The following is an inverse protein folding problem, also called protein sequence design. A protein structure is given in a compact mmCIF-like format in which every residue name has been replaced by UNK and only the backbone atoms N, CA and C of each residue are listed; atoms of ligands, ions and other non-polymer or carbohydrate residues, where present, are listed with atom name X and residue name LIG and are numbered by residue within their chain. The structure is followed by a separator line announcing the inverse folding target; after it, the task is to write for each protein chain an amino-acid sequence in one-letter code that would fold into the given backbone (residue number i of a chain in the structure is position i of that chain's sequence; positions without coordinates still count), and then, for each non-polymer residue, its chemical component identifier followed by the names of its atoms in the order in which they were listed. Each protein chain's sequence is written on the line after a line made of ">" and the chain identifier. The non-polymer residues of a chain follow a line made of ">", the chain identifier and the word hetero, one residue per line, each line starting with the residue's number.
data_IF_253054890830
#
_entry.id   IF_253054890830
#
_cell.length_a   1.000
_cell.length_b   1.000
_cell.length_c   1.000
_cell.angle_alpha   90.00
_cell.angle_beta   90.00
_cell.angle_gamma   90.00
#
_symmetry.space_group_name_H-M   'P 1'
#
loop_
_entity.id
_entity.type
_entity.pdbx_description
1 polymer ?
#
# COMPACT_ATOMS: atom_id res chain seq x y z
N UNK A 1 12.22 4.84 10.89
CA UNK A 1 12.24 5.13 11.71
C UNK A 1 13.62 5.48 11.97
N UNK A 2 14.82 5.17 11.30
CA UNK A 2 15.98 5.48 11.51
C UNK A 2 16.33 7.46 10.67
N UNK A 3 15.35 7.50 9.80
CA UNK A 3 16.13 8.92 8.98
C UNK A 3 15.38 10.34 9.96
N UNK A 4 14.47 9.82 10.94
CA UNK A 4 13.98 11.05 12.38
C UNK A 4 15.25 10.67 13.18
N UNK A 5 15.58 9.64 13.37
CA UNK A 5 16.74 9.68 14.19
C UNK A 5 18.07 10.19 13.53
N UNK A 6 18.58 10.22 12.64
CA UNK A 6 19.82 10.37 11.51
C UNK A 6 19.60 11.95 11.61
N UNK A 7 18.63 12.77 12.19
CA UNK A 7 17.92 14.12 11.56
C UNK A 7 18.22 14.75 13.42
N UNK A 8 18.20 14.35 14.54
CA UNK A 8 17.58 14.28 15.81
C UNK A 8 17.94 15.98 16.01
N UNK A 9 19.07 16.40 15.70
CA UNK A 9 19.77 17.42 15.75
C UNK A 9 18.98 18.72 15.04
N UNK A 10 18.34 18.44 14.19
CA UNK A 10 17.33 19.77 13.31
C UNK A 10 16.12 19.40 13.87
N UNK A 11 15.69 18.28 14.13
CA UNK A 11 14.13 18.04 14.89
C UNK A 11 13.73 18.57 16.32
N UNK A 12 15.12 18.61 16.94
CA UNK A 12 15.24 19.23 18.42
C UNK A 12 14.71 20.25 18.20
N UNK A 13 15.13 20.97 17.08
CA UNK A 13 15.14 22.71 17.33
C UNK A 13 13.71 23.07 17.87
N UNK A 14 13.65 24.08 18.49
CA UNK A 14 12.45 24.91 18.84
C UNK A 14 11.88 25.71 17.90
N UNK A 15 12.23 25.92 16.51
CA UNK A 15 12.06 26.61 15.38
C UNK A 15 12.20 25.64 14.11
N UNK A 16 12.50 23.79 14.18
CA UNK A 16 11.97 23.21 13.69
C UNK A 16 10.42 23.20 12.95
N UNK A 17 10.82 23.33 11.66
CA UNK A 17 9.26 23.29 10.77
C UNK A 17 9.24 22.26 10.08
N UNK A 18 8.13 20.86 10.32
CA UNK A 18 9.04 19.83 8.98
C UNK A 18 8.11 19.62 7.95
N UNK A 19 9.18 19.25 6.90
CA UNK A 19 9.34 19.36 5.36
C UNK A 19 8.28 18.39 5.43
N UNK A 20 7.60 18.87 4.01
CA UNK A 20 6.43 17.89 3.03
C UNK A 20 6.89 16.00 2.90
N UNK A 21 8.41 16.24 3.15
CA UNK A 21 9.11 14.81 3.29
C UNK A 21 9.03 14.18 4.59
N UNK A 22 9.46 14.97 5.58
CA UNK A 22 8.96 14.40 7.01
C UNK A 22 7.26 14.24 7.53
N UNK A 23 6.34 15.12 6.46
CA UNK A 23 5.66 15.07 6.51
C UNK A 23 5.00 13.48 6.31
N UNK A 24 4.95 13.38 5.17
CA UNK A 24 5.43 11.87 4.32
C UNK A 24 5.64 10.70 5.33
N UNK A 25 6.49 10.80 5.77
CA UNK A 25 7.05 9.64 6.58
C UNK A 25 6.66 9.15 7.74
N UNK A 26 6.12 10.35 8.53
CA UNK A 26 5.49 10.73 9.56
C UNK A 26 4.18 9.34 9.32
N UNK A 27 4.40 8.91 10.69
CA UNK A 27 3.52 7.57 11.16
C UNK A 27 2.05 8.23 11.64
N UNK A 28 1.67 8.31 11.47
CA UNK A 28 -0.15 9.08 11.93
C UNK A 28 -0.89 7.38 11.92
N UNK A 29 -1.71 6.67 12.36
CA UNK A 29 -2.22 5.63 12.40
C UNK A 29 -4.11 6.76 12.19
N UNK A 30 -4.33 6.39 10.84
CA UNK A 30 -5.73 6.62 10.03
C UNK A 30 -6.52 5.71 10.79
N UNK A 31 -7.33 6.56 11.95
CA UNK A 31 -9.29 5.70 12.28
C UNK A 31 -10.06 6.18 12.00
N UNK A 32 -11.38 5.38 11.29
CA UNK A 32 -12.20 5.82 10.82
C UNK A 32 -11.91 5.81 8.71
N UNK A 33 -12.65 6.56 8.42
CA UNK A 33 -12.81 6.72 6.88
C UNK A 33 -12.72 8.47 6.69
N UNK A 34 -11.87 8.51 5.34
CA UNK A 34 -11.60 9.95 5.19
C UNK A 34 -11.72 10.64 3.67
N UNK A 35 -12.28 11.42 3.58
CA UNK A 35 -12.84 11.66 1.94
C UNK A 35 -11.67 12.91 1.16
N UNK A 36 -10.96 12.77 0.65
CA UNK A 36 -10.23 13.85 0.03
C UNK A 36 -10.67 14.27 -1.84
N UNK A 37 -11.11 15.07 -2.44
CA UNK A 37 -11.32 15.57 -3.37
C UNK A 37 -10.61 16.10 -3.71
N UNK A 38 -10.83 15.83 -5.63
CA UNK A 38 -9.53 16.71 -6.17
C UNK A 38 -9.91 16.89 -7.30
N UNK A 39 -9.13 17.46 -8.09
CA UNK A 39 -8.88 17.35 -9.61
C UNK A 39 -7.82 17.32 -10.42
N UNK A 40 -7.69 16.24 -11.51
CA UNK A 40 -6.42 15.61 -12.47
C UNK A 40 -7.14 16.75 -13.84
N UNK A 41 -6.10 17.35 -13.84
CA UNK A 41 -6.43 17.81 -15.57
C UNK A 41 -5.76 17.53 -16.36
N UNK A 42 -6.04 16.72 -17.29
CA UNK A 42 -5.64 15.99 -18.12
C UNK A 42 -5.19 14.99 -18.13
N UNK A 43 -5.68 13.65 -17.75
CA UNK A 43 -5.32 11.83 -17.58
C UNK A 43 -5.44 11.43 -18.83
N UNK A 44 -4.03 10.90 -19.25
CA UNK A 44 -3.59 9.80 -20.33
C UNK A 44 -3.72 8.63 -19.40
N UNK A 45 -5.15 7.94 -18.57
CA UNK A 45 -4.97 6.63 -18.67
C UNK A 45 -4.88 5.27 -19.46
N UNK A 46 -3.60 5.40 -19.86
CA UNK A 46 -3.26 4.08 -21.05
C UNK A 46 -3.41 2.98 -19.73
N UNK A 47 -4.40 2.41 -19.55
CA UNK A 47 -5.05 1.31 -18.93
C UNK A 47 -5.39 -0.16 -20.16
N UNK A 48 -4.62 -1.33 -19.40
CA UNK A 48 -4.87 -1.88 -20.61
C UNK A 48 -6.30 -2.93 -20.80
N UNK A 49 -7.48 -1.75 -20.80
CA UNK A 49 -8.57 -1.77 -21.37
C UNK A 49 -8.49 -1.38 -22.69
N UNK A 50 -8.78 -1.50 -24.05
CA UNK A 50 -9.36 -1.15 -25.41
C UNK A 50 -10.06 0.51 -25.17
N UNK A 51 -10.08 1.65 -24.44
CA UNK A 51 -10.46 2.66 -24.27
C UNK A 51 -9.85 3.97 -24.30
N UNK A 52 -8.43 3.80 -25.09
CA UNK A 52 -8.41 5.39 -25.34
C UNK A 52 -9.45 6.19 -25.48
N UNK A 53 -10.01 7.05 -24.61
CA UNK A 53 -10.70 8.38 -24.23
C UNK A 53 -9.49 9.30 -23.39
N UNK A 54 -9.13 9.91 -24.65
CA UNK A 54 -8.07 11.03 -24.45
C UNK A 54 -9.48 12.33 -24.08
N UNK A 55 -10.30 12.38 -23.11
CA UNK A 55 -11.16 13.19 -22.09
C UNK A 55 -10.48 14.76 -21.82
N UNK A 56 -10.85 15.52 -22.84
CA UNK A 56 -10.35 16.41 -22.59
C UNK A 56 -10.93 17.41 -21.03
N UNK A 57 -11.46 16.61 -20.65
CA UNK A 57 -12.49 17.53 -19.08
C UNK A 57 -11.29 16.85 -18.07
N UNK A 58 -11.64 17.48 -17.14
CA UNK A 58 -10.82 17.48 -15.16
C UNK A 58 -11.26 16.17 -15.52
N UNK A 59 -10.61 15.44 -14.75
CA UNK A 59 -11.21 14.12 -13.71
C UNK A 59 -11.62 14.76 -12.22
N UNK A 60 -12.59 14.34 -11.97
CA UNK A 60 -13.19 14.76 -11.00
C UNK A 60 -12.42 13.44 -9.82
N UNK A 61 -11.66 13.71 -8.72
CA UNK A 61 -11.61 12.38 -7.73
C UNK A 61 -11.84 12.60 -6.64
N UNK A 62 -12.78 11.81 -6.13
CA UNK A 62 -12.72 11.21 -4.66
C UNK A 62 -12.47 10.41 -4.23
N UNK A 63 -10.79 10.34 -3.41
CA UNK A 63 -10.26 9.11 -2.40
C UNK A 63 -10.42 9.34 -1.20
N UNK A 64 -11.00 7.85 -0.88
CA UNK A 64 -11.76 7.61 -0.02
C UNK A 64 -10.26 7.20 1.38
N UNK A 65 -9.43 7.14 2.34
CA UNK A 65 -8.93 6.89 2.76
C UNK A 65 -9.49 5.88 4.16
N UNK A 66 -9.54 4.09 4.24
CA UNK A 66 -9.64 3.80 5.50
C UNK A 66 -8.92 3.08 6.00
N UNK A 67 -8.89 2.87 7.72
CA UNK A 67 -8.09 2.51 8.21
C UNK A 67 -7.92 1.06 7.97
N UNK A 68 -6.57 0.72 8.50
CA UNK A 68 -6.55 -0.68 7.47
C UNK A 68 -5.98 -1.78 8.97
N UNK A 69 -6.52 -1.13 10.14
CA UNK A 69 -6.01 -2.27 11.44
C UNK A 69 -7.48 -3.00 11.77
N UNK A 70 -7.41 -3.90 11.96
CA UNK A 70 -8.49 -5.32 12.36
C UNK A 70 -9.73 -4.32 12.34
N UNK A 71 -9.62 -3.62 13.87
CA UNK A 71 -10.61 -2.93 14.29
C UNK A 71 -11.68 -1.77 13.41
N UNK A 72 -11.06 -1.33 12.70
CA UNK A 72 -11.70 -0.45 11.89
C UNK A 72 -11.89 -1.53 10.28
N UNK A 73 -11.70 -2.09 10.21
CA UNK A 73 -12.33 -2.75 9.19
C UNK A 73 -13.93 -3.19 8.89
N UNK A 74 -14.70 -3.39 9.84
CA UNK A 74 -15.59 -3.24 10.09
C UNK A 74 -16.41 -2.04 9.08
N UNK A 75 -16.00 -0.99 9.22
CA UNK A 75 -16.54 0.50 8.61
C UNK A 75 -16.18 0.31 6.93
N UNK A 76 -15.47 -0.53 6.89
CA UNK A 76 -15.31 -0.56 5.19
C UNK A 76 -16.58 -0.33 4.04
N UNK A 77 -17.70 -1.45 4.75
CA UNK A 77 -18.83 -2.20 3.82
C UNK A 77 -19.35 -0.10 3.64
N UNK A 78 -19.21 0.70 4.29
CA UNK A 78 -19.57 1.78 4.66
C UNK A 78 -19.29 2.89 3.07
N UNK A 79 -18.15 2.25 2.52
CA UNK A 79 -17.51 2.71 1.41
C UNK A 79 -17.63 1.74 -0.14
N UNK A 80 -18.24 1.06 0.09
CA UNK A 80 -19.17 -0.71 -0.76
C UNK A 80 -19.58 0.03 -1.55
N UNK A 81 -20.44 0.84 -1.54
CA UNK A 81 -21.84 1.09 -2.42
C UNK A 81 -21.44 2.28 -4.27
N UNK A 82 -20.14 3.00 -4.17
CA UNK A 82 -20.13 3.85 -5.15
C UNK A 82 -18.41 4.48 -5.19
N UNK A 83 -18.02 2.65 -5.53
CA UNK A 83 -16.38 3.19 -5.93
C UNK A 83 -15.93 2.51 -7.22
N UNK A 84 -15.22 3.22 -7.74
CA UNK A 84 -15.06 3.11 -9.35
C UNK A 84 -13.49 1.91 -9.20
N UNK A 85 -13.22 2.11 -8.00
CA UNK A 85 -11.55 0.81 -8.04
C UNK A 85 -10.97 1.21 -6.56
N UNK A 86 -10.38 -0.19 -6.35
CA UNK A 86 -9.97 -0.26 -5.00
C UNK A 86 -8.32 -0.06 -5.22
N UNK A 87 -7.60 0.59 -4.45
CA UNK A 87 -6.18 0.69 -4.60
C UNK A 87 -5.96 -0.03 -2.99
N UNK A 88 -5.46 -1.24 -3.31
CA UNK A 88 -5.17 -2.14 -1.98
C UNK A 88 -3.22 -2.35 -1.93
N UNK A 89 -3.02 -1.54 -0.91
CA UNK A 89 -1.56 -1.23 -0.40
C UNK A 89 -0.87 -1.92 0.23
N UNK A 90 0.07 -2.88 -0.06
CA UNK A 90 0.69 -4.24 0.59
C UNK A 90 2.19 -3.38 0.62
N UNK A 91 3.04 -3.59 2.01
CA UNK A 91 3.77 -3.12 2.32
C UNK A 91 5.22 -4.40 2.30
N UNK A 92 5.94 -4.76 0.87
CA UNK A 92 6.31 -5.96 0.28
C UNK A 92 7.09 -6.36 1.13
N UNK A 93 7.80 -5.37 1.85
CA UNK A 93 8.66 -5.04 3.17
C UNK A 93 8.66 -5.92 4.75
N UNK A 94 7.37 -5.95 4.73
CA UNK A 94 7.22 -6.77 6.15
C UNK A 94 7.08 -8.26 6.09
N UNK A 95 7.96 -8.95 5.15
CA UNK A 95 7.30 -10.40 5.37
C UNK A 95 7.96 -11.15 5.78
N UNK A 96 9.00 -10.58 7.22
CA UNK A 96 9.85 -10.91 8.52
C UNK A 96 8.95 -10.41 9.53
N UNK A 97 8.14 -9.39 9.52
CA UNK A 97 7.28 -8.71 10.61
C UNK A 97 5.71 -9.17 11.43
N UNK A 98 5.47 -9.23 12.08
CA UNK A 98 4.54 -9.74 12.52
C UNK A 98 3.52 -8.48 12.59
N UNK A 99 2.19 -8.49 13.10
CA UNK A 99 1.08 -6.96 12.88
C UNK A 99 1.29 -6.71 14.18
N UNK A 100 0.98 -5.46 14.79
CA UNK A 100 1.13 -4.94 15.89
C UNK A 100 0.12 -5.55 17.04
N UNK A 101 -1.63 -5.88 16.32
CA UNK A 101 -2.97 -6.14 16.96
C UNK A 101 -2.47 -7.21 17.68
N UNK A 102 -1.88 -8.76 17.14
CA UNK A 102 -1.62 -9.77 18.00
C UNK A 102 0.07 -10.19 18.39
N UNK A 103 1.19 -9.12 17.62
CA UNK A 103 2.23 -9.85 17.72
C UNK A 103 2.76 -11.09 17.10
N UNK A 104 1.59 -11.51 16.41
CA UNK A 104 2.24 -12.70 15.68
C UNK A 104 1.89 -13.27 14.89
N UNK A 105 0.38 -12.77 14.15
CA UNK A 105 0.70 -13.15 12.77
C UNK A 105 1.32 -12.74 12.25
N UNK A 106 2.30 -12.92 11.25
CA UNK A 106 2.92 -12.39 9.77
C UNK A 106 1.92 -11.56 9.02
N UNK A 107 2.98 -9.88 8.93
CA UNK A 107 2.25 -8.95 8.07
C UNK A 107 1.69 -9.78 6.88
N UNK A 108 2.92 -9.56 6.02
CA UNK A 108 2.42 -9.97 4.61
C UNK A 108 0.95 -11.17 4.00
N UNK A 109 1.55 -12.08 4.99
CA UNK A 109 0.07 -13.06 5.04
C UNK A 109 -0.94 -12.38 5.48
N UNK A 110 -0.82 -12.25 6.15
CA UNK A 110 -2.16 -10.84 6.66
C UNK A 110 -2.84 -10.15 5.54
N UNK A 111 -1.73 -9.21 4.76
CA UNK A 111 -2.00 -8.66 3.83
C UNK A 111 -2.58 -9.48 2.82
N UNK A 112 -2.24 -10.90 2.30
CA UNK A 112 -2.71 -11.59 1.35
C UNK A 112 -4.33 -12.26 1.90
N UNK A 113 -3.87 -12.42 2.88
CA UNK A 113 -5.66 -12.95 3.27
C UNK A 113 -6.57 -12.13 3.42
N UNK A 114 -6.39 -10.88 3.84
CA UNK A 114 -7.12 -10.10 3.31
C UNK A 114 -7.45 -9.32 1.70
N UNK A 115 -6.26 -9.48 1.05
CA UNK A 115 -6.68 -9.16 -0.09
C UNK A 115 -7.49 -10.74 -0.85
N UNK A 116 -7.38 -11.53 -0.58
CA UNK A 116 -8.22 -12.64 -0.85
C UNK A 116 -9.54 -12.55 -0.03
N UNK A 117 -9.75 -12.11 0.94
CA UNK A 117 -11.12 -11.34 1.25
C UNK A 117 -11.57 -10.18 0.50
N UNK A 118 -11.02 -9.36 -0.18
CA UNK A 118 -11.64 -8.28 -1.03
C UNK A 118 -11.66 -9.01 -2.20
N UNK A 119 -11.30 -9.58 -3.19
CA UNK A 119 -11.23 -10.22 -4.22
C UNK A 119 -12.60 -10.90 -4.25
N UNK A 120 -12.46 -12.04 -3.42
CA UNK A 120 -13.90 -13.04 -3.01
C UNK A 120 -15.31 -12.65 -2.79
N UNK A 121 -14.93 -11.16 -2.73
CA UNK A 121 -16.32 -10.59 -1.73
C UNK A 121 -17.13 -9.95 -2.96
N UNK A 122 -18.93 -10.76 -2.33
CA UNK A 122 -19.37 -10.51 -3.51
C UNK A 122 -20.12 -8.98 -4.01
N UNK A 123 -19.90 -8.13 -3.11
CA UNK A 123 -20.17 -6.91 -3.14
C UNK A 123 -19.04 -6.28 -4.34
N UNK A 124 -17.52 -6.25 -4.10
CA UNK A 124 -16.50 -5.97 -5.18
C UNK A 124 -16.14 -6.93 -5.94
N UNK A 125 -17.23 -7.69 -6.29
CA UNK A 125 -17.07 -8.89 -7.93
C UNK A 125 -16.86 -7.87 -9.47
N UNK A 126 -17.32 -6.49 -9.22
CA UNK A 126 -17.54 -5.91 -10.44
C UNK A 126 -16.00 -4.91 -10.37
N UNK A 127 -15.45 -4.57 -9.65
CA UNK A 127 -14.83 -3.82 -9.11
C UNK A 127 -13.48 -4.10 -9.61
N UNK A 128 -12.99 -3.20 -10.17
CA UNK A 128 -11.39 -3.76 -10.57
C UNK A 128 -10.61 -3.36 -8.93
N UNK A 129 -9.40 -4.23 -8.57
CA UNK A 129 -8.60 -3.62 -7.94
C UNK A 129 -6.93 -3.42 -8.21
N UNK A 130 -6.67 -2.22 -8.25
CA UNK A 130 -5.01 -1.20 -8.58
C UNK A 130 -4.27 -1.98 -6.98
N UNK A 131 -3.43 -3.30 -7.45
CA UNK A 131 -2.15 -3.56 -6.43
C UNK A 131 -1.24 -2.65 -6.18
N UNK A 132 -1.23 -2.25 -5.03
CA UNK A 132 0.64 -1.83 -5.06
C UNK A 132 1.25 -2.11 -4.00
N UNK A 133 2.58 -3.19 -4.42
CA UNK A 133 3.51 -3.55 -4.07
C UNK A 133 4.29 -2.08 -3.31
N UNK A 134 4.21 -1.64 -2.45
CA UNK A 134 4.81 -0.47 -1.50
C UNK A 134 5.84 -0.76 -0.46
N UNK A 135 6.80 -0.23 -0.62
CA UNK A 135 8.14 -0.33 -0.03
C UNK A 135 9.53 -1.24 -0.53
N UNK A 136 9.01 -0.83 -1.82
CA UNK A 136 10.18 -1.76 -2.53
C UNK A 136 11.31 -1.51 -2.62
N UNK A 137 11.83 -0.23 -2.07
CA UNK A 137 13.06 0.27 -1.50
C UNK A 137 13.43 -0.64 0.11
N UNK A 138 12.86 -0.27 0.90
CA UNK A 138 13.06 -1.35 1.91
C UNK A 138 13.40 -2.84 1.33
N UNK A 139 12.17 -3.43 0.59
CA UNK A 139 12.65 -4.71 0.20
C UNK A 139 14.07 -4.84 -0.54
N UNK A 140 14.23 -4.19 -0.73
CA UNK A 140 15.50 -4.42 -1.78
C UNK A 140 17.20 -4.49 -0.68
N UNK A 141 16.32 -3.32 0.69
CA UNK A 141 17.88 -3.54 0.61
C UNK A 141 17.72 -4.31 1.75
N UNK A 142 16.67 -5.34 2.18
CA UNK A 142 16.54 -5.98 3.47
C UNK A 142 16.87 -7.23 2.74
N UNK A 143 16.61 -7.57 1.36
CA UNK A 143 17.33 -8.89 0.60
C UNK A 143 18.31 -8.50 0.33
N UNK A 144 18.64 -7.60 0.04
CA UNK A 144 20.21 -7.71 -0.24
C UNK A 144 21.43 -7.34 1.07
N UNK A 145 20.72 -7.33 2.19
CA UNK A 145 21.22 -7.35 3.48
C UNK A 145 21.25 -9.09 3.77
N UNK A 146 20.98 -9.73 3.57
CA UNK A 146 20.86 -11.36 3.46
C UNK A 146 20.91 -11.89 4.88
N UNK A 147 20.04 -10.78 5.77
CA UNK A 147 20.03 -10.76 7.28
C UNK A 147 18.74 -12.12 7.93
N UNK A 148 17.63 -11.45 6.87
CA UNK A 148 16.29 -12.36 7.16
C UNK A 148 15.88 -12.80 6.02
N UNK A 149 15.84 -14.63 5.63
CA UNK A 149 15.68 -14.46 3.59
C UNK A 149 14.37 -15.22 4.32
N UNK A 150 13.65 -14.83 2.69
CA UNK A 150 12.07 -14.85 2.76
C UNK A 150 11.68 -16.22 3.19
N UNK A 151 12.23 -17.48 2.85
CA UNK A 151 12.11 -18.79 2.57
C UNK A 151 11.39 -19.33 4.16
N UNK A 152 11.92 -18.14 5.36
CA UNK A 152 12.43 -18.32 6.39
C UNK A 152 11.02 -18.18 6.68
N UNK A 153 10.06 -17.51 6.49
CA UNK A 153 8.73 -17.24 6.47
C UNK A 153 7.90 -17.50 5.48
N UNK A 154 8.30 -17.66 4.15
CA UNK A 154 7.79 -18.11 3.03
C UNK A 154 8.13 -19.33 2.52
N UNK A 155 8.28 -20.66 2.82
CA UNK A 155 9.24 -21.69 2.48
C UNK A 155 9.13 -21.89 0.92
N UNK A 156 8.09 -21.87 0.49
CA UNK A 156 7.59 -21.97 -0.87
C UNK A 156 8.42 -20.80 -2.20
N UNK A 157 9.07 -19.71 -1.09
CA UNK A 157 9.62 -18.94 -2.23
C UNK A 157 11.05 -19.71 -2.59
N UNK A 158 11.57 -20.77 -1.45
CA UNK A 158 12.80 -21.53 -2.00
C UNK A 158 12.93 -22.46 -3.31
N UNK A 159 11.51 -22.40 -3.76
CA UNK A 159 11.37 -23.10 -4.77
C UNK A 159 10.77 -22.16 -6.06
N UNK A 160 10.78 -20.72 -5.94
CA UNK A 160 9.94 -20.16 -6.67
C UNK A 160 11.38 -19.69 -8.15
N UNK A 161 10.86 -20.10 -9.20
CA UNK A 161 11.96 -19.44 -10.29
C UNK A 161 11.37 -18.10 -10.93
N UNK A 162 12.04 -17.02 -11.19
CA UNK A 162 11.76 -16.44 -11.91
C UNK A 162 11.35 -16.44 -13.18
N UNK A 163 9.81 -15.83 -13.40
CA UNK A 163 9.24 -15.97 -15.15
C UNK A 163 10.27 -15.45 -16.10
N UNK A 164 10.39 -16.12 -16.93
CA UNK A 164 11.55 -16.35 -18.33
C UNK A 164 11.34 -14.27 -18.86
N UNK A 165 9.89 -13.94 -18.92
CA UNK A 165 9.27 -12.77 -19.21
C UNK A 165 10.13 -11.46 -18.76
N UNK A 166 10.75 -11.70 -17.27
CA UNK A 166 11.00 -10.73 -16.35
C UNK A 166 13.05 -10.49 -16.43
N UNK A 167 13.55 -11.44 -17.59
CA UNK A 167 15.22 -11.50 -17.23
C UNK A 167 15.51 -10.27 -18.50
N UNK A 168 14.53 -9.99 -19.49
CA UNK A 168 15.01 -9.08 -20.35
C UNK A 168 15.16 -7.74 -20.44
N UNK A 169 15.46 -6.61 -19.21
CA UNK A 169 15.15 -5.49 -19.58
C UNK A 169 16.53 -5.58 -18.21
#
# INVERSE_FOLDING_TARGET
>A
MNRFLDRIDSVRQTDYTPTDQDLLRCRVLTSGIFETKFQVDKVNFQCVRRFSTTSTAPLHVAMFDVGGQRDERRKWIQCFNDVTAIIFVVASSSYNMVIREDNSTNRLREALDLFRSIWNNRWLRTISVILFLNKQDMLAEKVLAGKSKIEEYFPEYARYAVPSEVESE
#
